data_IF_308196240097
#
_entry.id   IF_308196240097
#
_cell.length_a   1.000
_cell.length_b   1.000
_cell.length_c   1.000
_cell.angle_alpha   90.00
_cell.angle_beta   90.00
_cell.angle_gamma   90.00
#
_symmetry.space_group_name_H-M   'P 1'
#
loop_
_entity.id
_entity.type
_entity.pdbx_description
1 polymer ?
#
# COMPACT_ATOMS: atom_id res chain seq x y z
N UNK A 1 -7.54 6.93 5.48
CA UNK A 1 -6.79 6.47 4.81
C UNK A 1 -6.84 7.60 3.10
N UNK A 2 -7.40 7.06 2.57
CA UNK A 2 -7.98 7.90 1.05
C UNK A 2 -7.80 9.48 1.56
N UNK A 3 -8.83 10.08 2.51
CA UNK A 3 -8.77 11.55 3.22
C UNK A 3 -7.26 12.08 3.16
N UNK A 4 -6.69 11.17 4.33
CA UNK A 4 -5.39 11.39 4.82
C UNK A 4 -4.33 11.47 3.36
N UNK A 5 -4.15 10.88 2.87
CA UNK A 5 -3.61 10.40 1.43
C UNK A 5 -3.73 11.66 0.55
N UNK A 6 -4.74 12.49 0.20
CA UNK A 6 -5.29 13.58 -0.83
C UNK A 6 -5.11 14.82 0.02
N UNK A 7 -5.48 14.43 1.46
CA UNK A 7 -4.79 15.88 2.06
C UNK A 7 -3.44 15.79 2.34
N UNK A 8 -2.32 15.47 2.37
CA UNK A 8 -1.36 14.90 2.80
C UNK A 8 -0.74 15.63 0.80
N UNK A 9 -1.26 14.82 -0.10
CA UNK A 9 -1.19 14.94 -1.60
C UNK A 9 -0.90 16.54 -1.82
N UNK A 10 -2.37 17.19 -1.14
CA UNK A 10 -2.54 18.87 -1.83
C UNK A 10 -1.39 19.47 -1.29
N UNK A 11 -0.83 19.05 0.54
CA UNK A 11 -0.17 20.06 0.93
C UNK A 11 1.20 19.95 0.63
N UNK A 12 2.04 18.64 -0.33
CA UNK A 12 2.84 18.26 -0.50
C UNK A 12 3.20 19.16 -1.87
N UNK A 13 2.09 18.59 -3.25
CA UNK A 13 1.95 19.99 -3.85
C UNK A 13 2.01 21.17 -4.12
N UNK A 14 1.15 21.72 -2.94
CA UNK A 14 1.18 23.34 -2.56
C UNK A 14 2.58 23.78 -2.22
N UNK A 15 3.04 22.95 -1.41
CA UNK A 15 4.47 23.06 -0.72
C UNK A 15 6.07 22.73 -1.73
N UNK A 16 5.79 21.77 -3.19
CA UNK A 16 6.52 21.88 -3.55
C UNK A 16 7.43 20.68 -2.83
N UNK A 17 7.10 19.98 -1.88
CA UNK A 17 7.05 18.76 -1.13
C UNK A 17 8.31 17.57 -1.41
N UNK A 18 7.44 17.06 -2.27
CA UNK A 18 7.71 15.71 -3.13
C UNK A 18 9.40 16.38 -3.77
N UNK A 19 9.46 17.83 -4.11
CA UNK A 19 10.95 18.31 -4.41
C UNK A 19 12.14 18.79 -3.92
N UNK A 20 11.20 18.69 -2.53
CA UNK A 20 12.11 19.59 -1.42
C UNK A 20 12.72 18.53 -0.21
N UNK A 21 12.39 17.62 -0.18
CA UNK A 21 12.93 16.82 1.00
C UNK A 21 12.74 15.06 0.34
N UNK A 22 13.61 14.56 0.43
CA UNK A 22 13.29 12.84 0.43
C UNK A 22 12.83 12.32 1.16
N UNK A 23 12.44 12.71 2.20
CA UNK A 23 11.77 11.83 3.65
C UNK A 23 10.47 12.15 3.48
N UNK A 24 9.44 13.62 2.28
CA UNK A 24 8.39 13.35 2.65
C UNK A 24 8.26 12.57 1.78
N UNK A 25 8.38 12.36 0.44
CA UNK A 25 8.09 11.41 -0.90
C UNK A 25 7.87 9.93 -0.09
N UNK A 26 9.36 9.27 0.19
CA UNK A 26 9.50 8.05 1.26
C UNK A 26 8.36 7.98 1.88
N UNK A 27 7.98 8.94 2.66
CA UNK A 27 6.49 8.40 3.81
C UNK A 27 5.80 8.62 2.49
N UNK A 28 5.01 9.05 1.43
CA UNK A 28 4.17 9.09 1.15
C UNK A 28 3.74 7.97 -0.08
N UNK A 29 5.23 7.04 -0.45
CA UNK A 29 5.19 6.10 -1.11
C UNK A 29 4.70 5.26 0.43
N UNK A 30 5.29 4.71 1.44
CA UNK A 30 4.95 3.97 2.15
C UNK A 30 3.48 3.94 2.46
N UNK A 31 3.07 5.20 2.80
CA UNK A 31 1.14 5.57 3.10
C UNK A 31 0.69 5.03 1.44
N UNK A 32 1.10 4.84 0.28
CA UNK A 32 0.32 4.92 -0.70
C UNK A 32 0.25 3.14 -1.00
N UNK A 33 1.49 2.24 -0.84
CA UNK A 33 1.56 0.93 -0.43
C UNK A 33 0.93 0.02 0.95
N UNK A 34 0.93 0.80 1.60
CA UNK A 34 -0.40 0.54 3.31
C UNK A 34 -1.98 1.09 2.26
N UNK A 35 -1.87 1.83 1.75
CA UNK A 35 -3.61 2.22 1.62
C UNK A 35 -3.92 1.25 -0.11
N UNK A 36 -3.16 0.88 -0.86
CA UNK A 36 -2.77 -0.03 -1.87
C UNK A 36 -3.23 -1.27 -1.06
N UNK A 37 -2.38 -2.11 -0.68
CA UNK A 37 -2.56 -3.03 0.51
C UNK A 37 -3.91 -3.73 1.08
N UNK A 38 -4.37 -2.52 1.83
CA UNK A 38 -5.92 -2.27 2.48
C UNK A 38 -6.85 -2.50 1.18
N UNK A 39 -6.47 -1.68 0.49
CA UNK A 39 -7.61 -1.83 -0.97
C UNK A 39 -8.23 -3.13 -1.53
N UNK A 40 -6.51 -3.56 -1.77
CA UNK A 40 -6.59 -4.76 -2.76
C UNK A 40 -7.28 -6.10 -1.78
N UNK A 41 -7.13 -5.99 0.09
CA UNK A 41 -7.57 -7.20 1.21
C UNK A 41 -8.82 -7.15 1.06
N UNK A 42 -9.38 -5.85 1.11
CA UNK A 42 -10.63 -5.46 1.16
C UNK A 42 -11.30 -6.18 -0.06
N UNK A 43 -11.00 -5.77 -1.07
CA UNK A 43 -11.61 -5.88 -2.31
C UNK A 43 -11.49 -7.68 -2.65
N UNK A 44 -10.51 -8.07 -2.00
CA UNK A 44 -10.46 -9.46 -2.56
C UNK A 44 -11.49 -10.43 -1.49
N UNK A 45 -10.89 -10.28 0.11
CA UNK A 45 -11.62 -10.51 0.89
C UNK A 45 -12.64 -10.00 1.57
N UNK A 46 -13.62 -9.29 1.54
CA UNK A 46 -14.46 -8.10 2.36
C UNK A 46 -15.31 -7.96 1.72
N UNK A 47 -15.20 -7.02 0.00
CA UNK A 47 -15.83 -6.61 -0.90
C UNK A 47 -17.48 -7.33 -1.20
N UNK A 48 -17.23 -9.03 -0.83
CA UNK A 48 -17.94 -9.97 -1.47
C UNK A 48 -18.35 -10.23 -2.92
N UNK A 49 -17.27 -9.24 -3.23
CA UNK A 49 -17.24 -9.59 -5.48
C UNK A 49 -16.52 -11.35 -5.25
N UNK A 50 -15.43 -11.50 -5.04
CA UNK A 50 -14.74 -12.73 -5.04
C UNK A 50 -14.93 -14.40 -4.01
N UNK A 51 -15.58 -14.00 -3.39
CA UNK A 51 -16.03 -14.86 -1.74
C UNK A 51 -14.70 -15.80 -1.35
N UNK A 52 -13.82 -15.81 -0.90
CA UNK A 52 -12.64 -16.20 -0.88
C UNK A 52 -12.64 -17.34 0.40
N UNK A 53 -12.86 -18.44 0.31
CA UNK A 53 -13.05 -19.37 1.24
C UNK A 53 -11.62 -19.74 2.08
N UNK A 54 -10.65 -19.58 1.65
CA UNK A 54 -9.14 -19.75 2.49
C UNK A 54 -9.00 -18.18 2.58
N UNK A 55 -8.99 -18.17 3.88
CA UNK A 55 -7.93 -16.73 4.23
C UNK A 55 -6.61 -17.11 4.94
N UNK A 56 -5.61 -17.52 4.64
CA UNK A 56 -4.62 -17.56 5.32
C UNK A 56 -3.60 -16.43 4.89
N UNK A 57 -2.54 -16.64 6.04
CA UNK A 57 -1.53 -15.41 5.66
C UNK A 57 -0.85 -15.63 4.38
N UNK A 58 -0.72 -16.65 3.56
CA UNK A 58 -0.01 -16.35 1.95
C UNK A 58 -0.74 -15.87 1.15
N UNK A 59 -2.06 -16.38 1.31
CA UNK A 59 -3.23 -15.21 0.29
C UNK A 59 -3.43 -14.17 0.50
N UNK A 60 -2.95 -13.77 2.03
CA UNK A 60 -3.01 -12.21 2.17
C UNK A 60 -2.01 -11.98 1.84
N UNK A 61 -0.50 -11.94 2.04
CA UNK A 61 0.29 -11.60 1.06
C UNK A 61 0.50 -11.54 0.03
N UNK A 62 0.27 -12.67 -0.90
CA UNK A 62 0.09 -12.77 -2.33
C UNK A 62 -0.96 -11.78 -3.13
N UNK A 63 -1.97 -11.34 -2.11
CA UNK A 63 -2.99 -10.36 -2.65
C UNK A 63 -2.32 -9.20 -2.58
N UNK A 64 -2.10 -8.67 -1.94
CA UNK A 64 -1.51 -7.51 -1.19
C UNK A 64 -0.46 -7.25 -1.95
N UNK A 65 0.73 -8.21 -2.39
CA UNK A 65 1.93 -7.74 -3.21
C UNK A 65 1.41 -7.88 -4.43
N UNK A 66 0.68 -8.87 -5.04
CA UNK A 66 0.68 -8.50 -6.36
C UNK A 66 -0.30 -7.10 -6.70
N UNK A 67 -1.85 -6.80 -6.15
CA UNK A 67 -2.10 -5.65 -6.35
C UNK A 67 -1.56 -4.39 -6.05
N UNK A 68 -0.51 -4.25 -5.25
CA UNK A 68 -0.17 -2.59 -4.62
C UNK A 68 1.14 -3.00 -5.53
N UNK A 69 2.00 -3.87 -5.67
CA UNK A 69 3.05 -3.60 -6.44
C UNK A 69 2.84 -3.28 -8.31
N UNK A 70 2.22 -3.94 -8.57
CA UNK A 70 1.60 -3.64 -9.80
C UNK A 70 1.04 -1.87 -10.23
N UNK A 71 0.44 -1.68 -9.01
CA UNK A 71 0.30 -0.39 -9.35
C UNK A 71 1.41 0.80 -8.87
N UNK A 72 2.26 0.39 -7.59
CA UNK A 72 3.61 0.88 -7.78
C UNK A 72 4.46 1.41 -9.01
N UNK A 73 4.76 0.08 -9.39
CA UNK A 73 5.30 0.31 -10.61
C UNK A 73 5.11 0.69 -11.38
N UNK A 74 3.81 0.75 -12.06
CA UNK A 74 3.10 1.87 -13.27
C UNK A 74 2.93 3.08 -12.72
N UNK A 75 3.12 3.68 -11.10
CA UNK A 75 3.29 4.52 -10.73
C UNK A 75 4.35 5.57 -11.34
N UNK A 76 6.17 4.62 -11.03
CA UNK A 76 7.24 4.96 -11.65
C UNK A 76 7.21 5.29 -12.82
N UNK A 77 6.67 4.17 -13.76
CA UNK A 77 6.63 4.43 -15.23
C UNK A 77 5.78 5.29 -15.66
N UNK A 78 4.41 5.60 -15.29
CA UNK A 78 3.71 6.77 -15.13
C UNK A 78 4.71 8.17 -15.10
N UNK A 79 5.36 8.37 -14.05
CA UNK A 79 6.36 9.47 -13.75
C UNK A 79 7.46 10.09 -15.28
N UNK A 80 8.39 8.52 -15.42
CA UNK A 80 9.08 8.80 -16.80
C UNK A 80 8.70 8.98 -17.86
N UNK A 81 6.87 8.99 -18.22
CA UNK A 81 6.07 9.34 -19.15
C UNK A 81 6.15 10.37 -19.33
N UNK A 82 5.52 11.28 -18.20
CA UNK A 82 5.46 12.67 -17.85
C UNK A 82 6.91 13.81 -18.29
N UNK A 83 7.59 13.03 -18.26
CA UNK A 83 8.89 13.93 -18.07
C UNK A 83 9.11 14.58 -16.72
N UNK A 84 8.35 14.23 -15.81
CA UNK A 84 8.92 14.95 -14.32
C UNK A 84 9.78 13.89 -13.75
N UNK A 85 9.81 12.61 -13.84
CA UNK A 85 11.67 11.84 -13.90
C UNK A 85 12.29 11.74 -15.08
N UNK A 86 13.42 12.30 -14.95
CA UNK A 86 14.21 12.30 -16.26
C UNK A 86 15.32 10.88 -16.01
N UNK A 87 15.32 10.38 -16.66
CA UNK A 87 15.95 9.05 -16.65
C UNK A 87 17.94 9.25 -16.26
N UNK A 88 18.16 10.31 -17.13
CA UNK A 88 19.82 10.80 -17.09
C UNK A 88 19.98 11.78 -15.96
N UNK A 89 18.71 12.01 -14.93
CA UNK A 89 19.58 12.85 -13.77
C UNK A 89 20.22 11.93 -12.87
N UNK A 90 21.56 12.67 -12.29
CA UNK A 90 22.50 11.72 -11.35
C UNK A 90 21.36 11.30 -9.78
N UNK A 91 20.32 10.60 -9.69
CA UNK A 91 19.66 10.14 -8.44
C UNK A 91 18.56 9.26 -8.89
N UNK A 92 18.48 9.54 -9.90
CA UNK A 92 16.78 9.12 -10.37
C UNK A 92 16.59 7.55 -10.19
N UNK A 93 17.70 6.15 -10.61
CA UNK A 93 17.36 4.84 -10.39
C UNK A 93 17.46 4.77 -8.57
N UNK A 94 18.28 5.52 -7.28
CA UNK A 94 18.33 5.44 -6.41
C UNK A 94 17.09 6.12 -5.65
N UNK A 95 16.52 6.85 -6.02
CA UNK A 95 15.16 7.27 -6.11
C UNK A 95 14.03 6.38 -5.92
N UNK A 96 13.87 5.92 -7.23
CA UNK A 96 12.54 4.78 -7.52
C UNK A 96 12.94 4.01 -7.07
N UNK A 97 14.42 3.32 -6.43
CA UNK A 97 14.61 2.35 -5.88
C UNK A 97 13.93 2.63 -4.33
N UNK A 98 14.44 3.32 -3.62
CA UNK A 98 13.35 4.06 -2.47
C UNK A 98 12.59 3.92 -2.41
N UNK A 99 11.71 4.56 -3.51
CA UNK A 99 10.24 4.10 -3.25
C UNK A 99 9.56 3.12 -3.46
N UNK A 100 9.95 1.95 -4.16
CA UNK A 100 9.92 0.87 -4.32
C UNK A 100 9.74 0.07 -3.06
N UNK A 101 10.84 0.42 -2.36
CA UNK A 101 11.07 0.25 -0.82
C UNK A 101 10.10 0.42 0.00
N UNK A 102 9.81 1.67 -0.18
CA UNK A 102 9.40 2.33 0.79
C UNK A 102 7.51 1.75 0.41
N UNK A 103 7.14 1.32 -0.61
CA UNK A 103 6.00 1.44 -0.61
C UNK A 103 5.95 -0.57 -0.45
N UNK A 104 6.91 -1.10 -0.69
CA UNK A 104 7.13 -2.79 -0.45
C UNK A 104 6.71 -2.74 1.35
N UNK A 105 7.55 -1.43 2.24
CA UNK A 105 7.61 -1.47 3.76
C UNK A 105 5.70 -1.47 4.45
N UNK A 106 5.63 -0.76 3.31
CA UNK A 106 3.78 0.56 3.48
C UNK A 106 2.74 -1.31 3.20
N UNK A 107 2.86 -2.01 2.38
CA UNK A 107 2.30 -3.33 1.93
C UNK A 107 2.38 -4.46 2.76
N UNK A 108 3.39 -4.41 3.29
CA UNK A 108 3.73 -5.64 4.64
C UNK A 108 3.40 -5.60 5.72
N UNK A 109 3.47 -3.75 5.76
CA UNK A 109 3.03 -3.53 7.33
C UNK A 109 1.36 -3.55 7.25
N UNK A 110 1.07 -3.01 6.03
CA UNK A 110 -0.95 -2.80 5.82
C UNK A 110 -1.09 -4.50 5.79
N UNK A 111 -0.67 -5.02 5.50
CA UNK A 111 -0.85 -6.79 5.04
C UNK A 111 -0.96 -7.29 6.36
N UNK A 112 0.28 -7.21 7.72
CA UNK A 112 0.10 -7.84 8.38
C UNK A 112 -0.75 -7.45 9.59
N UNK A 113 -0.97 -6.21 9.43
CA UNK A 113 -1.87 -5.47 10.56
C UNK A 113 -3.04 -6.52 10.09
N UNK A 114 -3.67 -6.27 8.99
CA UNK A 114 -5.44 -6.83 8.31
C UNK A 114 -5.12 -8.40 8.92
N UNK A 115 -4.17 -8.69 8.85
CA UNK A 115 -3.81 -10.46 9.57
C UNK A 115 -3.68 -11.01 10.23
N UNK A 116 -3.22 -10.07 11.44
CA UNK A 116 -3.90 -10.37 12.98
C UNK A 116 -4.80 -9.43 13.40
N UNK A 117 -5.70 -8.47 12.49
CA UNK A 117 -7.03 -8.42 13.30
C UNK A 117 -8.29 -9.52 12.46
N UNK A 118 -7.54 -10.11 11.96
CA UNK A 118 -8.45 -10.99 10.86
C UNK A 118 -8.46 -12.54 12.04
N UNK A 119 -7.18 -12.50 12.34
CA UNK A 119 -6.96 -13.41 13.61
C UNK A 119 -8.08 -13.30 15.13
N UNK A 120 -7.67 -12.05 15.22
CA UNK A 120 -8.66 -11.81 16.13
C UNK A 120 -9.97 -11.72 16.38
N UNK A 121 -10.46 -11.27 14.84
CA UNK A 121 -12.03 -11.56 14.80
C UNK A 121 -12.46 -12.75 14.89
N UNK A 122 -11.64 -14.12 14.03
CA UNK A 122 -12.15 -15.49 14.08
C UNK A 122 -11.92 -15.59 15.81
N UNK A 123 -11.19 -15.93 16.20
CA UNK A 123 -11.11 -16.09 17.82
C UNK A 123 -12.25 -15.74 18.28
N UNK A 124 -12.64 -13.93 18.28
CA UNK A 124 -14.02 -13.90 19.25
C UNK A 124 -15.38 -14.80 18.85
N UNK A 125 -15.35 -14.79 17.06
CA UNK A 125 -16.59 -15.76 16.73
C UNK A 125 -16.62 -16.88 17.28
N UNK A 126 -15.37 -17.70 17.54
CA UNK A 126 -15.22 -19.20 18.08
C UNK A 126 -15.94 -19.16 19.84
N UNK A 127 -15.37 -17.89 20.39
CA UNK A 127 -16.06 -18.10 21.45
C UNK A 127 -17.25 -17.87 22.30
N UNK A 128 -17.73 -17.42 20.86
CA UNK A 128 -19.22 -16.98 20.94
C UNK A 128 -19.99 -17.96 21.03
N UNK A 129 -20.08 -18.82 20.05
CA UNK A 129 -20.37 -20.00 19.35
C UNK A 129 -20.25 -20.93 20.66
N UNK A 130 -19.09 -21.20 21.43
CA UNK A 130 -19.16 -22.30 22.04
C UNK A 130 -20.37 -21.76 23.79
N UNK A 131 -20.29 -20.88 23.48
CA UNK A 131 -21.09 -19.89 24.76
C UNK A 131 -22.63 -20.11 24.63
N UNK A 132 -23.25 -20.10 23.20
CA UNK A 132 -24.40 -20.45 22.74
C UNK A 132 -24.97 -21.52 22.91
#
# INVERSE_FOLDING_TARGET
MLAIVGVLHYVATANYLYWSTNEFDSLVHFLGGSTLSVFFLWLYFFSGFFNPQNRNLARFLIISILGSMFVAVSWEIFELFLGEAEINKVGYPFDTTMDLIMDLLGILAACLYSFIRELGIRKKVQTNNEQS
#
